data_IF_956197718527
#
_entry.id   IF_956197718527
#
_cell.length_a   1.000
_cell.length_b   1.000
_cell.length_c   1.000
_cell.angle_alpha   90.00
_cell.angle_beta   90.00
_cell.angle_gamma   90.00
#
_symmetry.space_group_name_H-M   'P 1'
#
loop_
_entity.id
_entity.type
_entity.pdbx_description
1 polymer ?
#
# COMPACT_ATOMS: atom_id res chain seq x y z
N UNK A 1 3.82 -12.93 -0.45
CA UNK A 1 3.84 -11.55 0.47
C UNK A 1 2.80 -11.75 1.48
N UNK A 2 1.52 -11.37 0.64
CA UNK A 2 0.53 -11.26 1.86
C UNK A 2 -0.30 -12.55 2.18
N UNK A 3 -0.40 -13.66 1.41
CA UNK A 3 -0.55 -14.89 1.91
C UNK A 3 0.79 -15.39 2.53
N UNK A 4 1.46 -14.88 2.65
CA UNK A 4 3.09 -15.58 3.38
C UNK A 4 2.85 -15.01 4.84
N UNK A 5 2.33 -13.73 5.16
CA UNK A 5 1.68 -12.79 6.36
C UNK A 5 0.85 -14.38 6.46
N UNK A 6 -0.66 -14.58 6.24
CA UNK A 6 -1.49 -15.52 6.16
C UNK A 6 -1.27 -16.50 6.83
N UNK A 7 -0.36 -17.46 6.44
CA UNK A 7 -0.14 -18.78 6.31
C UNK A 7 1.04 -18.54 7.80
N UNK A 8 1.89 -17.49 8.02
CA UNK A 8 2.50 -17.25 9.29
C UNK A 8 1.97 -17.22 10.03
N UNK A 9 0.94 -16.37 10.34
CA UNK A 9 0.24 -15.85 11.54
C UNK A 9 0.99 -14.68 11.95
N UNK A 10 1.85 -13.98 10.84
CA UNK A 10 2.39 -12.09 11.17
C UNK A 10 1.58 -11.51 11.63
N UNK A 11 2.02 -11.03 12.97
CA UNK A 11 1.34 -9.88 13.72
C UNK A 11 1.28 -8.81 12.40
N UNK A 12 0.25 -7.41 12.69
CA UNK A 12 0.30 -6.49 11.54
C UNK A 12 1.52 -6.00 11.96
N UNK A 13 1.72 -5.50 13.26
CA UNK A 13 2.91 -4.91 14.02
C UNK A 13 4.25 -5.50 13.19
N UNK A 14 4.79 -6.49 13.11
CA UNK A 14 5.81 -7.49 12.18
C UNK A 14 6.22 -7.22 10.49
N UNK A 15 4.87 -7.29 9.92
CA UNK A 15 4.68 -7.29 8.28
C UNK A 15 5.75 -6.67 7.56
N UNK A 16 6.03 -5.23 8.37
CA UNK A 16 7.18 -4.24 7.61
C UNK A 16 8.43 -4.96 7.76
N UNK A 17 8.47 -5.16 8.87
CA UNK A 17 10.01 -5.88 9.45
C UNK A 17 10.17 -6.99 8.49
N UNK A 18 9.19 -8.04 8.82
CA UNK A 18 9.30 -9.42 7.84
C UNK A 18 9.33 -9.26 6.32
N UNK A 19 8.85 -8.29 5.50
CA UNK A 19 8.78 -7.81 4.66
C UNK A 19 10.19 -7.52 3.82
N UNK A 20 10.61 -6.33 4.67
CA UNK A 20 12.12 -5.89 4.47
C UNK A 20 13.58 -6.78 4.65
N UNK A 21 13.31 -8.31 5.45
CA UNK A 21 13.92 -9.17 5.85
C UNK A 21 14.51 -9.88 4.20
N UNK A 22 12.91 -9.56 3.39
CA UNK A 22 13.30 -10.05 1.80
C UNK A 22 13.82 -9.11 1.05
N UNK A 23 13.73 -7.95 1.38
CA UNK A 23 14.37 -6.87 -0.06
C UNK A 23 15.70 -7.18 -0.16
N UNK A 24 16.53 -6.80 -1.05
CA UNK A 24 17.75 -7.12 -2.23
C UNK A 24 18.17 -6.11 -2.43
N UNK A 25 19.31 -5.53 -3.11
CA UNK A 25 19.75 -4.33 -3.45
C UNK A 25 19.58 -3.35 -3.83
N UNK A 26 19.16 -2.54 -4.60
CA UNK A 26 18.17 -1.43 -4.90
C UNK A 26 17.24 -1.24 -3.82
N UNK A 27 16.38 -2.20 -3.50
CA UNK A 27 15.30 -2.01 -2.65
C UNK A 27 15.65 -2.19 -1.24
N UNK A 28 17.01 -3.14 -0.91
CA UNK A 28 16.84 -2.67 0.05
C UNK A 28 17.67 -1.63 0.76
N UNK A 29 18.52 -0.97 -0.74
CA UNK A 29 19.44 0.42 -0.33
C UNK A 29 18.69 1.49 -0.50
N UNK A 30 17.22 1.18 -0.89
CA UNK A 30 16.30 2.34 -0.92
C UNK A 30 15.72 2.34 0.63
N UNK A 31 15.67 1.05 1.21
CA UNK A 31 14.71 0.94 2.43
C UNK A 31 15.39 1.88 3.85
N UNK A 32 16.90 0.98 4.02
CA UNK A 32 17.70 1.87 4.46
C UNK A 32 18.07 3.63 4.64
N UNK A 33 18.20 4.08 3.36
CA UNK A 33 17.83 5.25 3.58
C UNK A 33 16.59 6.10 3.89
N UNK A 34 15.41 5.21 3.75
CA UNK A 34 14.22 5.71 3.96
C UNK A 34 14.27 5.22 5.54
N UNK A 35 15.15 4.44 5.96
CA UNK A 35 14.84 4.44 7.64
C UNK A 35 15.56 5.29 8.12
N UNK A 36 16.99 5.64 7.78
CA UNK A 36 17.46 7.36 7.78
C UNK A 36 17.03 8.10 7.86
N UNK A 37 16.46 8.49 6.98
CA UNK A 37 15.40 9.76 7.00
C UNK A 37 14.11 9.78 7.56
N UNK A 38 13.43 8.64 8.43
CA UNK A 38 12.03 8.65 9.26
C UNK A 38 12.56 8.47 10.43
N UNK A 39 13.69 7.66 10.81
CA UNK A 39 13.91 7.01 12.07
C UNK A 39 13.44 5.69 12.16
N UNK A 40 13.88 4.83 12.85
CA UNK A 40 14.03 2.93 13.12
C UNK A 40 12.25 3.12 13.72
N UNK A 41 12.29 3.27 14.69
CA UNK A 41 10.69 3.20 15.35
C UNK A 41 10.04 3.94 14.22
N UNK A 42 9.91 4.94 14.03
CA UNK A 42 8.75 5.58 12.96
C UNK A 42 8.91 4.66 11.53
N UNK A 43 9.92 4.26 11.22
CA UNK A 43 9.90 3.29 9.91
C UNK A 43 9.17 2.10 10.47
N UNK A 44 9.45 1.57 11.38
CA UNK A 44 8.65 -0.04 11.79
C UNK A 44 7.43 0.38 12.15
N UNK A 45 6.96 1.21 12.46
CA UNK A 45 5.93 1.67 13.17
C UNK A 45 5.02 1.67 12.10
N UNK A 46 4.98 2.40 11.10
CA UNK A 46 4.31 2.09 9.71
C UNK A 46 3.26 1.08 9.18
N UNK A 47 2.35 1.01 8.76
CA UNK A 47 1.35 -0.04 8.55
C UNK A 47 2.03 -0.56 7.38
N UNK A 48 1.62 -2.12 7.04
CA UNK A 48 2.24 -2.82 5.76
C UNK A 48 1.51 -2.32 4.89
N UNK A 49 0.42 -1.78 4.64
CA UNK A 49 -0.28 -0.98 3.50
C UNK A 49 0.56 0.01 3.26
N UNK A 50 0.87 1.00 4.16
CA UNK A 50 1.54 2.69 3.91
C UNK A 50 3.10 2.00 3.79
N UNK A 51 3.55 1.16 3.69
CA UNK A 51 4.71 0.66 3.35
C UNK A 51 5.09 0.20 1.87
N UNK A 52 3.79 -0.70 1.35
CA UNK A 52 3.05 -0.90 -0.19
C UNK A 52 3.18 -0.43 -0.75
N UNK A 53 1.94 1.10 -0.51
CA UNK A 53 2.15 2.07 -1.28
C UNK A 53 3.30 2.41 -1.25
N UNK A 54 4.51 3.15 -0.52
CA UNK A 54 5.90 3.88 -0.88
C UNK A 54 6.53 2.54 -2.05
N UNK A 55 6.30 1.52 -1.61
CA UNK A 55 7.18 0.84 -2.61
C UNK A 55 6.56 0.70 -3.99
N UNK A 56 5.27 0.89 -4.10
CA UNK A 56 4.87 1.13 -5.41
C UNK A 56 5.01 2.40 -5.93
N UNK A 57 4.56 3.88 -5.45
CA UNK A 57 5.15 4.75 -5.78
C UNK A 57 6.91 4.98 -5.78
N UNK A 58 7.89 4.61 -5.54
CA UNK A 58 9.02 4.15 -5.79
C UNK A 58 9.27 3.34 -7.22
N UNK A 59 8.59 2.44 -7.15
CA UNK A 59 8.82 1.59 -8.37
C UNK A 59 8.12 1.76 -9.48
N UNK A 60 7.13 2.27 -9.57
CA UNK A 60 6.14 2.74 -10.14
C UNK A 60 6.86 3.98 -10.98
N UNK A 61 6.87 5.08 -10.40
CA UNK A 61 7.66 6.40 -10.66
C UNK A 61 9.15 6.33 -11.58
N UNK A 62 9.89 5.47 -11.14
CA UNK A 62 11.21 4.89 -11.70
C UNK A 62 10.98 4.82 -13.33
N UNK A 63 9.62 3.03 -13.33
CA UNK A 63 9.05 2.55 -14.19
C UNK A 63 8.63 3.25 -15.26
N UNK A 64 7.59 4.27 -15.14
CA UNK A 64 7.00 5.30 -15.94
C UNK A 64 8.16 6.35 -16.29
N UNK A 65 8.90 6.98 -15.85
CA UNK A 65 10.57 8.22 -15.71
C UNK A 65 11.19 7.33 -17.08
N UNK A 66 11.34 6.00 -16.64
CA UNK A 66 12.33 5.39 -17.80
C UNK A 66 11.12 4.51 -18.93
N UNK A 67 10.31 4.64 -19.06
CA UNK A 67 9.40 4.46 -19.92
C UNK A 67 9.38 5.37 -20.77
N UNK A 68 9.11 6.78 -20.27
CA UNK A 68 8.82 7.87 -21.27
C UNK A 68 10.07 8.10 -21.56
N UNK A 69 11.35 8.23 -20.73
CA UNK A 69 12.41 8.69 -21.07
C UNK A 69 13.00 7.72 -22.43
N UNK A 70 12.81 6.51 -22.13
CA UNK A 70 13.23 5.34 -23.68
C UNK A 70 12.01 6.22 -24.78
N UNK A 71 10.90 6.23 -24.31
CA UNK A 71 10.02 6.90 -25.64
C UNK A 71 10.65 8.13 -26.20
N UNK A 72 10.64 8.83 -25.13
CA UNK A 72 11.22 10.20 -25.72
C UNK A 72 12.47 10.48 -26.34
N UNK A 73 12.93 9.32 -26.33
CA UNK A 73 14.72 9.91 -26.40
C UNK A 73 15.23 8.99 -27.87
N UNK A 74 14.51 8.26 -28.07
CA UNK A 74 14.68 6.41 -28.83
C UNK A 74 13.53 6.35 -30.62
N UNK A 75 11.98 7.22 -30.11
CA UNK A 75 11.19 7.17 -31.01
C UNK A 75 11.22 8.39 -31.32
N UNK A 76 11.00 8.60 -32.43
CA UNK A 76 10.75 9.84 -33.09
C UNK A 76 9.32 9.92 -33.34
N UNK A 77 8.01 8.78 -34.04
CA UNK A 77 6.84 8.31 -34.50
C UNK A 77 6.27 8.98 -33.30
N UNK A 78 4.85 9.80 -33.20
CA UNK A 78 3.85 9.82 -32.22
C UNK A 78 2.80 8.60 -31.99
N UNK A 79 2.56 7.81 -32.94
CA UNK A 79 2.16 6.69 -32.68
C UNK A 79 2.73 5.36 -32.28
N UNK A 80 3.90 5.35 -32.57
CA UNK A 80 5.11 4.15 -31.95
C UNK A 80 5.41 4.60 -30.79
N UNK A 81 5.52 5.71 -29.94
CA UNK A 81 6.16 6.44 -28.95
C UNK A 81 4.36 5.93 -28.03
N UNK A 82 3.41 6.28 -28.18
CA UNK A 82 2.20 6.04 -27.75
C UNK A 82 1.52 4.62 -27.54
N UNK A 83 1.88 3.72 -28.62
CA UNK A 83 2.22 1.85 -28.47
C UNK A 83 3.18 1.32 -27.68
N UNK A 84 4.36 1.97 -27.93
CA UNK A 84 5.42 1.37 -26.75
C UNK A 84 5.32 1.66 -25.79
N UNK A 85 4.66 3.20 -24.91
CA UNK A 85 4.26 3.38 -24.28
C UNK A 85 3.44 2.64 -23.22
N UNK A 86 2.26 2.67 -23.95
CA UNK A 86 1.23 1.82 -23.70
C UNK A 86 1.13 0.28 -23.40
N UNK A 87 2.15 0.00 -24.37
CA UNK A 87 2.83 -1.67 -23.65
C UNK A 87 3.76 -2.08 -22.75
N UNK A 88 4.29 -0.47 -22.20
CA UNK A 88 5.15 -0.68 -21.05
C UNK A 88 4.32 -0.36 -19.59
N UNK A 89 3.18 -0.24 -19.95
CA UNK A 89 2.24 -0.23 -18.62
C UNK A 89 1.99 -1.40 -18.02
N UNK A 90 1.65 -1.20 -16.50
CA UNK A 90 1.14 -2.55 -15.53
C UNK A 90 0.14 -2.69 -15.87
N UNK A 91 -0.01 -3.85 -16.25
CA UNK A 91 -2.07 -5.00 -16.81
C UNK A 91 -3.02 -4.12 -15.51
N UNK A 92 -3.16 -3.59 -14.72
CA UNK A 92 -3.66 -2.76 -13.96
C UNK A 92 -4.23 -1.53 -14.58
N UNK A 93 -3.31 -0.81 -15.04
CA UNK A 93 -4.34 0.47 -15.59
C UNK A 93 -4.11 0.44 -17.18
N UNK A 94 -3.14 -0.91 -18.04
CA UNK A 94 -3.01 -0.49 -19.14
C UNK A 94 -4.40 -0.76 -20.15
N UNK A 95 -5.29 -1.52 -20.05
CA UNK A 95 -6.65 -2.08 -20.40
C UNK A 95 -7.48 -0.44 -20.55
N UNK A 96 -7.28 0.60 -19.45
CA UNK A 96 -8.13 1.99 -19.28
C UNK A 96 -7.25 2.67 -20.32
N UNK A 97 -5.95 2.42 -20.37
CA UNK A 97 -5.38 3.78 -20.90
C UNK A 97 -5.28 3.26 -22.23
N UNK A 98 -5.60 2.18 -22.81
CA UNK A 98 -5.60 1.60 -24.15
C UNK A 98 -7.12 1.67 -24.56
N UNK A 99 -7.87 1.83 -23.85
CA UNK A 99 -9.56 2.03 -24.27
C UNK A 99 -9.66 3.43 -24.34
N UNK A 100 -9.10 4.64 -23.79
CA UNK A 100 -9.17 5.97 -24.03
C UNK A 100 -8.32 6.12 -25.35
N UNK A 101 -7.43 5.67 -26.35
CA UNK A 101 -6.87 5.97 -27.13
C UNK A 101 -6.39 7.14 -27.10
N UNK A 102 -5.32 7.64 -26.67
CA UNK A 102 -4.78 8.75 -26.87
C UNK A 102 -4.05 9.23 -27.87
N UNK A 103 -3.98 10.16 -28.37
CA UNK A 103 -3.44 10.85 -29.72
C UNK A 103 -1.98 10.83 -29.05
N UNK A 104 -1.46 11.14 -28.27
CA UNK A 104 -0.05 11.59 -28.03
C UNK A 104 0.43 11.25 -26.73
N UNK A 105 1.91 10.54 -26.99
CA UNK A 105 2.52 10.69 -25.56
C UNK A 105 2.38 11.11 -24.51
N UNK A 106 2.16 12.07 -24.24
CA UNK A 106 1.44 13.10 -23.24
C UNK A 106 0.25 13.03 -22.82
N UNK A 107 -0.32 13.02 -23.38
CA UNK A 107 -1.97 12.15 -23.32
C UNK A 107 -1.99 10.69 -21.96
N UNK A 108 -1.20 9.51 -23.29
CA UNK A 108 -0.86 8.74 -22.08
C UNK A 108 -0.19 8.99 -20.77
N UNK A 109 0.60 9.58 -20.79
CA UNK A 109 1.24 9.91 -19.69
C UNK A 109 -0.20 10.14 -18.21
N UNK A 110 -0.72 11.37 -18.76
CA UNK A 110 -1.60 12.42 -17.94
C UNK A 110 -2.87 11.09 -17.80
N UNK A 111 -3.35 10.19 -18.92
CA UNK A 111 -4.25 9.47 -18.34
C UNK A 111 -3.92 8.16 -17.56
N UNK A 112 -2.53 7.75 -17.75
CA UNK A 112 -1.94 7.01 -16.97
C UNK A 112 -1.79 7.23 -15.20
N UNK A 113 -1.04 8.31 -15.24
CA UNK A 113 -1.02 9.08 -13.98
C UNK A 113 -2.27 9.38 -13.03
N UNK A 114 -3.57 9.68 -13.80
CA UNK A 114 -4.88 9.94 -13.31
C UNK A 114 -5.21 8.72 -12.66
N UNK A 115 -5.18 8.17 -13.38
CA UNK A 115 -5.92 6.55 -13.17
C UNK A 115 -5.18 5.64 -12.31
N UNK A 116 -3.91 6.22 -11.76
CA UNK A 116 -3.06 5.64 -11.13
C UNK A 116 -3.30 6.66 -9.17
N UNK A 117 -3.55 7.80 -9.44
CA UNK A 117 -4.02 8.71 -8.45
C UNK A 117 -5.17 8.20 -7.69
N UNK A 118 -6.23 8.00 -9.08
CA UNK A 118 -7.63 7.65 -8.81
C UNK A 118 -7.36 5.79 -7.72
N UNK A 119 -6.38 4.83 -7.82
CA UNK A 119 -6.28 3.46 -7.55
C UNK A 119 -5.93 4.24 -6.31
N UNK A 120 -4.98 4.83 -5.75
CA UNK A 120 -4.69 5.76 -4.57
C UNK A 120 -5.31 6.01 -3.75
N UNK A 121 -6.32 6.71 -4.40
CA UNK A 121 -7.23 7.89 -3.32
C UNK A 121 -8.56 6.51 -2.94
N UNK A 122 -8.63 5.78 -4.21
CA UNK A 122 -10.37 4.85 -3.71
C UNK A 122 -9.58 3.83 -2.36
N UNK A 123 -7.72 3.31 -2.99
CA UNK A 123 -7.83 2.38 -1.48
C UNK A 123 -7.38 3.77 -0.35
N UNK A 124 -6.56 4.72 0.23
CA UNK A 124 -7.08 5.27 0.51
C UNK A 124 -8.76 5.50 1.76
N UNK A 125 -9.45 5.36 0.76
CA UNK A 125 -10.51 5.45 0.88
C UNK A 125 -11.48 4.29 1.83
N UNK A 126 -11.12 3.48 1.33
CA UNK A 126 -11.24 1.78 2.11
C UNK A 126 -10.90 1.96 2.99
N UNK A 127 -9.56 1.86 3.28
CA UNK A 127 -8.61 2.02 4.46
C UNK A 127 -9.41 3.03 5.52
N UNK A 128 -10.05 4.47 5.29
CA UNK A 128 -10.73 5.16 6.20
C UNK A 128 -11.45 4.54 6.47
N UNK A 129 -12.45 3.64 5.38
CA UNK A 129 -13.97 3.51 6.21
C UNK A 129 -13.63 1.94 7.06
N UNK A 130 -12.56 1.24 6.78
CA UNK A 130 -12.31 0.27 7.55
C UNK A 130 -11.59 0.50 8.90
N UNK A 131 -11.18 1.12 9.32
CA UNK A 131 -10.59 1.95 10.41
C UNK A 131 -12.13 2.40 10.93
N UNK A 132 -13.14 3.45 10.43
CA UNK A 132 -13.94 3.58 11.16
C UNK A 132 -14.95 2.35 11.26
N UNK A 133 -15.17 1.34 10.60
CA UNK A 133 -15.68 0.19 11.14
C UNK A 133 -15.62 -0.66 12.21
N UNK A 134 -14.08 -0.38 12.63
CA UNK A 134 -12.91 -1.16 13.60
C UNK A 134 -13.15 -0.15 14.80
N UNK A 135 -13.45 1.52 14.69
CA UNK A 135 -13.46 2.09 15.88
C UNK A 135 -14.99 2.36 16.18
N UNK A 136 -15.96 1.71 15.83
CA UNK A 136 -17.35 1.45 15.93
C UNK A 136 -17.69 0.00 16.25
N UNK A 137 -17.20 -1.00 16.07
CA UNK A 137 -17.07 -2.36 16.61
C UNK A 137 -16.99 -2.29 18.17
N UNK A 138 -15.98 -1.41 18.66
CA UNK A 138 -16.20 -1.05 20.07
C UNK A 138 -17.32 -0.64 20.81
N UNK A 139 -18.38 -1.35 20.77
CA UNK A 139 -19.27 -1.02 21.56
C UNK A 139 -18.58 -0.95 23.16
N UNK A 140 -18.66 0.05 23.83
CA UNK A 140 -18.28 -0.41 24.88
C UNK A 140 -19.36 -1.21 25.92
N UNK A 141 -19.07 -2.29 26.80
CA UNK A 141 -20.07 -3.21 28.00
C UNK A 141 -21.38 -2.65 27.89
N UNK A 142 -22.16 -2.68 27.58
CA UNK A 142 -23.51 -1.97 27.91
C UNK A 142 -24.21 -2.79 28.56
N UNK A 143 -23.59 -3.91 29.55
CA UNK A 143 -23.85 -4.64 31.07
C UNK A 143 -23.82 -3.89 31.84
N UNK A 144 -24.80 -4.08 33.24
CA UNK A 144 -24.32 -3.70 34.26
C UNK A 144 -23.40 -3.80 35.07
N UNK A 145 -22.76 -5.20 34.93
CA UNK A 145 -22.11 -5.56 35.79
C UNK A 145 -20.61 -5.05 35.63
N UNK A 146 -19.79 -4.70 37.36
CA UNK A 146 -18.86 -4.14 36.48
C UNK A 146 -17.68 -4.95 36.73
N UNK A 147 -16.20 -4.66 35.97
CA UNK A 147 -15.66 -5.29 35.78
C UNK A 147 -14.47 -5.64 36.95
N UNK A 148 -14.13 -7.19 37.01
CA UNK A 148 -13.49 -7.40 38.21
C UNK A 148 -11.75 -7.36 37.33
N UNK A 149 -11.12 -7.00 38.19
CA UNK A 149 -9.37 -6.68 38.33
C UNK A 149 -8.92 -8.32 38.33
N UNK A 150 -9.15 -9.23 38.91
CA UNK A 150 -8.62 -10.35 39.32
C UNK A 150 -8.74 -11.86 37.85
N UNK A 151 -9.94 -11.44 37.19
CA UNK A 151 -10.20 -11.99 35.98
C UNK A 151 -10.57 -11.85 34.84
N UNK A 152 -10.60 -10.48 35.10
CA UNK A 152 -11.28 -9.49 33.41
C UNK A 152 -12.34 -9.96 32.77
N UNK A 153 -13.17 -10.35 33.48
CA UNK A 153 -14.66 -10.77 33.40
C UNK A 153 -15.64 -9.67 33.77
N UNK A 154 -16.58 -10.07 33.64
CA UNK A 154 -18.03 -8.81 34.32
C UNK A 154 -18.85 -9.65 35.16
N UNK A 155 -18.51 -9.39 36.13
CA UNK A 155 -19.81 -10.38 37.35
C UNK A 155 -19.82 -9.53 38.51
N UNK A 156 -20.98 -9.69 39.05
CA UNK A 156 -21.43 -9.64 40.50
C UNK A 156 -20.57 -10.17 41.52
N UNK A 157 -20.43 -9.36 42.63
CA UNK A 157 -19.73 -10.50 44.35
C UNK A 157 -18.61 -10.95 43.57
N UNK A 158 -17.96 -12.21 44.61
CA UNK A 158 -16.04 -12.20 44.69
C UNK A 158 -16.28 -13.27 43.58
N UNK A 159 -15.12 -12.93 43.07
CA UNK A 159 -14.12 -13.78 42.44
C UNK A 159 -13.73 -15.42 42.68
N UNK A 160 -14.70 -16.09 42.46
CA UNK A 160 -14.27 -17.55 42.42
C UNK A 160 -12.46 -17.99 42.29
N UNK A 161 -12.07 -18.59 42.90
CA UNK A 161 -10.68 -18.93 42.80
C UNK A 161 -10.74 -20.03 41.60
N UNK A 162 -10.21 -20.20 40.50
CA UNK A 162 -9.89 -21.26 39.70
C UNK A 162 -9.45 -22.12 40.34
#
# INVERSE_FOLDING_TARGET
MESEFHISGCVVENQVKFATCAMLDDALTWWNGHMRTLGHDAAYAMTWETFKKKLIDKYWLKAFQELTLMCTKFLSDETEKVNKYIGGLLDNIHGNVMSARPKTLNEAIELANDLMGEKLRTYAERQAENKRKLDNGSKPYGGSKPLCPKCNYHHDGDCAPK
#
